data_IF_488491238419
#
_entry.id   IF_488491238419
#
_cell.length_a   1.000
_cell.length_b   1.000
_cell.length_c   1.000
_cell.angle_alpha   90.00
_cell.angle_beta   90.00
_cell.angle_gamma   90.00
#
_symmetry.space_group_name_H-M   'P 1'
#
loop_
_entity.id
_entity.type
_entity.pdbx_description
1 polymer ?
#
# COMPACT_ATOMS: atom_id res chain seq x y z
N UNK A 1 -46.90 33.96 38.14
CA UNK A 1 -46.16 32.87 37.62
C UNK A 1 -46.18 32.56 35.93
N UNK A 2 -45.06 33.09 35.33
CA UNK A 2 -45.52 33.20 33.60
C UNK A 2 -43.69 32.41 33.21
N UNK A 3 -44.60 31.18 32.81
CA UNK A 3 -43.35 30.51 32.00
C UNK A 3 -43.33 30.93 30.90
N UNK A 4 -42.28 30.83 30.39
CA UNK A 4 -42.05 31.07 28.73
C UNK A 4 -41.29 29.65 28.32
N UNK A 5 -42.10 29.16 27.04
CA UNK A 5 -41.21 27.71 26.90
C UNK A 5 -39.96 27.96 25.91
N UNK A 6 -38.82 26.75 25.91
CA UNK A 6 -37.76 26.64 25.44
C UNK A 6 -37.75 26.39 23.90
N UNK A 7 -37.17 27.36 23.44
CA UNK A 7 -36.77 27.51 21.88
C UNK A 7 -35.73 26.33 21.70
N UNK A 8 -36.15 25.43 21.00
CA UNK A 8 -35.53 24.06 20.52
C UNK A 8 -34.71 25.05 19.24
N UNK A 9 -33.80 25.01 19.02
CA UNK A 9 -32.46 25.35 18.10
C UNK A 9 -32.00 23.89 17.67
N UNK A 10 -32.83 24.08 16.17
CA UNK A 10 -33.03 22.65 15.39
C UNK A 10 -31.05 23.75 14.25
N UNK A 11 -30.21 23.22 14.62
CA UNK A 11 -29.13 23.57 13.64
C UNK A 11 -29.30 22.60 12.32
N UNK A 12 -29.23 23.80 11.46
CA UNK A 12 -29.66 23.75 9.76
C UNK A 12 -28.53 23.17 9.26
N UNK A 13 -28.60 21.89 9.16
CA UNK A 13 -27.22 20.83 8.38
C UNK A 13 -26.74 21.50 7.25
N UNK A 14 -27.96 22.58 6.14
CA UNK A 14 -27.94 22.70 5.03
C UNK A 14 -26.92 24.36 5.43
N UNK A 15 -26.21 24.65 6.20
CA UNK A 15 -25.46 25.64 6.18
C UNK A 15 -24.06 25.08 5.71
N UNK A 16 -24.11 23.80 6.63
CA UNK A 16 -22.17 23.55 6.92
C UNK A 16 -21.57 22.89 5.24
N UNK A 17 -22.31 22.61 4.40
CA UNK A 17 -22.54 21.87 3.47
C UNK A 17 -22.13 23.06 2.40
N UNK A 18 -22.92 24.16 2.18
CA UNK A 18 -22.94 25.55 1.29
C UNK A 18 -21.72 26.22 1.54
N UNK A 19 -21.12 26.30 3.15
CA UNK A 19 -19.60 26.64 3.40
C UNK A 19 -18.61 26.16 2.97
N UNK A 20 -18.66 24.78 3.04
CA UNK A 20 -17.33 24.47 2.00
C UNK A 20 -17.41 24.28 0.29
N UNK A 21 -18.54 24.09 -0.35
CA UNK A 21 -18.70 24.54 -1.28
C UNK A 21 -18.22 26.28 -2.04
N UNK A 22 -18.44 27.02 -1.20
CA UNK A 22 -17.77 28.32 -1.39
C UNK A 22 -16.66 28.48 -1.00
N UNK A 23 -16.03 27.33 0.25
CA UNK A 23 -14.39 27.58 0.40
C UNK A 23 -13.40 26.99 -0.97
N UNK A 24 -14.38 26.00 -1.42
CA UNK A 24 -13.77 25.52 -2.77
C UNK A 24 -13.97 26.35 -4.21
N UNK A 25 -14.39 27.83 -4.33
CA UNK A 25 -14.64 28.03 -4.97
C UNK A 25 -13.92 29.51 -5.36
N UNK A 26 -13.66 29.66 -3.95
CA UNK A 26 -12.78 30.85 -3.85
C UNK A 26 -11.10 31.13 -4.05
N UNK A 27 -10.52 29.67 -4.37
CA UNK A 27 -9.85 29.03 -4.37
C UNK A 27 -9.21 29.08 -6.16
N UNK A 28 -10.27 28.85 -7.07
CA UNK A 28 -10.11 28.89 -8.23
C UNK A 28 -9.97 30.03 -9.40
N UNK A 29 -10.22 31.69 -8.49
CA UNK A 29 -10.63 32.97 -8.81
C UNK A 29 -9.12 34.16 -8.26
N UNK A 30 -8.04 33.77 -8.24
CA UNK A 30 -7.17 34.58 -7.41
C UNK A 30 -6.21 33.95 -7.82
N UNK A 31 -5.41 34.53 -9.41
CA UNK A 31 -4.30 35.10 -9.82
C UNK A 31 -3.75 34.93 -11.63
N UNK A 32 -4.32 36.33 -11.77
CA UNK A 32 -3.69 36.86 -12.87
C UNK A 32 -3.90 38.16 -13.12
N UNK A 33 -1.87 38.21 -13.06
CA UNK A 33 -1.58 39.31 -13.54
C UNK A 33 0.15 39.41 -12.73
N UNK A 34 1.14 39.02 -13.54
CA UNK A 34 2.38 39.47 -13.37
C UNK A 34 3.55 38.71 -14.88
N UNK A 35 3.71 39.51 -15.39
CA UNK A 35 4.36 39.24 -16.52
C UNK A 35 5.77 38.89 -16.33
N UNK A 36 6.48 38.14 -16.88
CA UNK A 36 8.23 37.82 -17.09
C UNK A 36 8.17 36.99 -16.54
N UNK A 37 9.48 36.22 -17.32
CA UNK A 37 10.84 35.11 -17.10
C UNK A 37 10.09 33.62 -17.18
N UNK A 38 10.86 33.31 -18.67
CA UNK A 38 10.65 31.78 -18.52
C UNK A 38 11.58 30.91 -17.55
N UNK A 39 11.27 29.80 -17.08
CA UNK A 39 11.48 28.94 -16.85
C UNK A 39 10.37 27.60 -16.52
N UNK A 40 10.34 26.25 -17.12
CA UNK A 40 9.51 25.39 -17.16
C UNK A 40 9.79 24.53 -16.45
N UNK A 41 10.03 24.14 -15.52
CA UNK A 41 10.12 23.46 -14.17
C UNK A 41 9.38 22.34 -14.61
N UNK A 42 10.34 21.04 -15.80
CA UNK A 42 9.66 20.23 -15.90
C UNK A 42 9.85 19.23 -14.50
N UNK A 43 8.80 18.34 -14.36
CA UNK A 43 8.48 17.62 -13.16
C UNK A 43 9.32 16.73 -13.98
N UNK A 44 10.45 16.22 -13.79
CA UNK A 44 11.02 15.12 -14.35
C UNK A 44 11.10 14.07 -13.52
N UNK A 45 10.07 12.96 -14.12
CA UNK A 45 9.80 11.70 -13.23
C UNK A 45 10.91 11.29 -13.09
N UNK A 46 11.76 10.99 -12.41
CA UNK A 46 13.26 10.23 -12.11
C UNK A 46 13.14 8.85 -12.00
N UNK A 47 12.95 8.09 -13.18
CA UNK A 47 13.37 6.75 -13.54
C UNK A 47 14.74 6.31 -13.07
N UNK A 48 15.00 5.97 -12.16
CA UNK A 48 15.99 5.42 -11.75
C UNK A 48 16.66 4.01 -12.60
N UNK A 49 16.75 4.15 -13.78
CA UNK A 49 17.42 2.92 -14.67
C UNK A 49 18.71 2.80 -14.34
N UNK A 50 19.19 1.66 -13.04
CA UNK A 50 20.71 1.61 -12.70
C UNK A 50 21.16 0.45 -14.06
N UNK A 51 21.69 0.72 -14.96
CA UNK A 51 21.99 0.22 -16.03
C UNK A 51 23.52 -0.17 -15.54
N UNK A 52 23.57 -1.22 -14.66
CA UNK A 52 25.35 -1.61 -14.59
C UNK A 52 25.25 -2.76 -15.86
N UNK A 53 26.31 -2.27 -16.84
CA UNK A 53 27.06 -3.21 -18.04
C UNK A 53 28.20 -4.13 -17.03
N UNK A 54 27.64 -5.11 -16.82
CA UNK A 54 28.91 -6.27 -16.51
C UNK A 54 29.00 -7.14 -17.75
N UNK A 55 30.34 -6.88 -18.31
CA UNK A 55 31.06 -7.32 -19.68
C UNK A 55 31.46 -8.77 -18.91
N UNK A 56 30.81 -9.87 -19.22
CA UNK A 56 31.40 -11.75 -18.86
C UNK A 56 31.67 -11.98 -20.28
N UNK A 57 32.91 -12.29 -20.06
CA UNK A 57 33.59 -13.15 -21.10
C UNK A 57 33.13 -14.49 -21.15
N UNK A 58 33.01 -14.84 -22.05
CA UNK A 58 32.14 -16.41 -22.17
C UNK A 58 33.80 -17.38 -21.92
N UNK A 59 33.59 -18.63 -21.04
CA UNK A 59 34.56 -19.37 -20.85
C UNK A 59 35.05 -20.46 -21.90
N UNK A 60 36.24 -20.52 -22.17
CA UNK A 60 36.64 -21.32 -23.06
C UNK A 60 36.23 -22.68 -22.94
N UNK A 61 35.70 -23.56 -24.16
CA UNK A 61 35.55 -25.26 -24.05
C UNK A 61 37.44 -25.49 -23.81
N UNK A 62 37.27 -26.01 -22.99
CA UNK A 62 38.17 -27.54 -22.89
C UNK A 62 37.43 -28.67 -23.03
N UNK A 63 38.02 -29.85 -24.09
CA UNK A 63 37.59 -30.87 -24.36
C UNK A 63 38.87 -31.64 -23.58
N UNK A 64 38.26 -32.89 -23.13
CA UNK A 64 38.76 -34.04 -22.98
C UNK A 64 37.89 -35.33 -22.22
N UNK A 65 38.07 -36.57 -23.27
CA UNK A 65 38.12 -37.70 -23.10
C UNK A 65 37.27 -38.42 -22.73
N UNK A 66 36.48 -39.34 -22.84
CA UNK A 66 36.03 -40.72 -22.11
C UNK A 66 36.71 -41.27 -21.31
N UNK A 67 35.87 -41.73 -20.20
CA UNK A 67 36.59 -42.99 -19.97
C UNK A 67 35.03 -43.69 -19.65
N UNK A 68 34.86 -45.29 -19.97
CA UNK A 68 33.48 -45.88 -19.58
C UNK A 68 33.46 -46.45 -17.93
N UNK A 69 32.88 -45.98 -17.37
CA UNK A 69 32.63 -47.44 -15.88
C UNK A 69 31.23 -47.16 -15.56
N UNK A 70 30.80 -48.15 -15.57
CA UNK A 70 29.50 -48.73 -15.52
C UNK A 70 29.43 -48.83 -14.22
N UNK A 71 29.14 -47.83 -13.39
CA UNK A 71 28.39 -48.46 -11.69
C UNK A 71 26.79 -48.06 -11.47
N UNK A 72 25.93 -48.71 -11.66
CA UNK A 72 24.61 -48.51 -11.28
C UNK A 72 24.57 -48.01 -9.94
N UNK A 73 24.53 -46.76 -9.67
CA UNK A 73 24.32 -46.39 -8.03
C UNK A 73 22.58 -45.94 -7.96
N UNK A 74 21.44 -46.44 -7.77
CA UNK A 74 20.14 -46.07 -7.41
C UNK A 74 20.42 -44.46 -6.73
N UNK A 75 20.19 -43.22 -7.29
CA UNK A 75 20.28 -42.17 -6.51
C UNK A 75 18.67 -41.68 -6.36
N UNK A 76 18.38 -42.09 -5.28
CA UNK A 76 17.35 -41.83 -4.52
C UNK A 76 17.42 -39.99 -5.05
N UNK A 77 16.74 -39.31 -5.86
CA UNK A 77 16.66 -38.05 -6.40
C UNK A 77 15.53 -37.52 -5.15
N UNK A 78 15.59 -37.12 -3.59
CA UNK A 78 15.25 -36.02 -2.82
C UNK A 78 15.16 -35.05 -4.00
N UNK A 79 14.29 -34.99 -5.22
CA UNK A 79 13.65 -33.44 -5.51
C UNK A 79 13.63 -32.52 -4.57
N UNK A 80 14.44 -31.96 -3.93
CA UNK A 80 14.53 -30.52 -3.37
C UNK A 80 13.85 -29.64 -3.91
N UNK A 81 12.08 -29.76 -3.34
CA UNK A 81 11.66 -28.39 -3.89
C UNK A 81 12.15 -27.39 -3.90
N UNK A 82 12.86 -26.63 -4.64
CA UNK A 82 13.56 -25.32 -5.08
C UNK A 82 12.31 -24.25 -4.76
N UNK A 83 12.06 -24.00 -3.72
CA UNK A 83 11.38 -23.04 -3.33
C UNK A 83 11.70 -21.37 -3.70
N UNK A 84 11.55 -21.32 -4.56
CA UNK A 84 12.16 -20.06 -5.67
C UNK A 84 11.43 -18.61 -4.89
N UNK A 85 12.36 -18.33 -3.88
CA UNK A 85 11.55 -16.90 -3.54
C UNK A 85 11.79 -16.15 -4.90
N UNK A 86 10.85 -15.27 -4.92
CA UNK A 86 11.52 -14.25 -6.13
C UNK A 86 12.05 -13.53 -5.59
N UNK A 87 13.52 -13.39 -6.24
CA UNK A 87 14.76 -13.05 -6.23
C UNK A 87 14.69 -11.61 -6.14
N UNK A 88 13.08 -10.70 -6.56
CA UNK A 88 12.81 -9.10 -6.47
C UNK A 88 11.36 -9.45 -5.92
N UNK A 89 10.90 -8.21 -4.92
CA UNK A 89 9.92 -7.96 -5.24
C UNK A 89 9.48 -6.20 -5.04
N UNK A 90 8.41 -6.34 -6.38
CA UNK A 90 7.74 -5.20 -6.39
C UNK A 90 6.60 -4.77 -6.35
N UNK A 91 6.04 -3.33 -6.20
CA UNK A 91 4.80 -3.08 -5.59
C UNK A 91 4.75 -1.70 -5.89
N UNK A 92 3.20 -1.42 -6.28
CA UNK A 92 2.61 -0.08 -7.07
C UNK A 92 1.67 0.57 -6.25
N UNK A 93 1.67 1.45 -5.90
CA UNK A 93 0.43 2.24 -4.90
C UNK A 93 0.18 3.32 -5.13
N UNK A 94 -1.27 3.65 -4.96
CA UNK A 94 -1.65 5.03 -5.05
C UNK A 94 -2.48 5.47 -4.07
N UNK A 95 -2.34 6.97 -3.14
CA UNK A 95 -2.94 7.16 -2.16
C UNK A 95 -3.86 7.72 -2.42
N UNK A 96 -5.50 7.01 -2.02
CA UNK A 96 -6.91 7.42 -2.45
C UNK A 96 -7.04 9.24 -1.68
N UNK A 97 -6.50 9.76 -0.98
CA UNK A 97 -6.44 10.94 -0.68
C UNK A 97 -5.77 11.94 -0.85
N UNK A 98 -4.31 11.51 -1.02
CA UNK A 98 -3.18 12.48 -1.36
C UNK A 98 -2.78 12.48 -3.05
N UNK A 99 -3.02 11.83 -3.30
CA UNK A 99 -3.32 11.00 -4.67
C UNK A 99 -1.89 10.80 -5.37
N UNK A 100 -0.83 10.51 -3.95
CA UNK A 100 0.69 10.32 -4.51
C UNK A 100 0.88 8.77 -4.67
N UNK A 101 1.80 8.81 -6.20
CA UNK A 101 1.74 7.02 -6.77
C UNK A 101 3.04 7.01 -5.89
N UNK A 102 3.12 5.94 -6.31
CA UNK A 102 4.27 4.91 -6.06
C UNK A 102 4.69 3.58 -6.51
N UNK A 103 6.00 3.39 -7.12
CA UNK A 103 6.38 1.83 -7.76
C UNK A 103 8.07 1.87 -7.61
N UNK A 104 7.86 0.69 -6.53
CA UNK A 104 9.35 0.36 -6.44
C UNK A 104 9.55 -0.96 -5.97
N UNK A 105 10.65 -1.65 -6.16
CA UNK A 105 11.09 -2.54 -5.62
C UNK A 105 11.38 -2.17 -4.12
N UNK A 106 11.19 -3.55 -3.18
CA UNK A 106 11.20 -3.08 -1.40
C UNK A 106 12.29 -4.33 -1.05
N UNK A 107 12.16 -5.82 -2.06
CA UNK A 107 13.09 -6.64 -1.53
C UNK A 107 13.92 -7.34 -2.86
N UNK A 108 14.99 -7.52 -2.46
CA UNK A 108 15.86 -7.91 -3.62
C UNK A 108 17.57 -8.78 -3.01
N UNK A 109 17.96 -9.80 -3.91
CA UNK A 109 18.97 -10.60 -3.31
C UNK A 109 18.67 -10.92 -1.57
N UNK A 110 17.45 -11.55 -1.48
CA UNK A 110 17.55 -11.80 -0.02
C UNK A 110 16.70 -10.89 1.55
N UNK A 111 16.63 -9.33 0.75
CA UNK A 111 16.67 -8.35 1.38
C UNK A 111 16.20 -7.19 1.54
N UNK A 112 15.28 -6.72 2.84
CA UNK A 112 14.64 -5.20 2.16
C UNK A 112 15.48 -4.27 1.99
N UNK A 113 14.97 -3.53 0.83
CA UNK A 113 15.78 -1.96 0.36
C UNK A 113 15.49 -1.19 1.72
N UNK A 114 16.16 -0.66 2.19
CA UNK A 114 16.31 0.32 3.36
C UNK A 114 15.60 1.91 2.60
N UNK A 115 15.71 2.12 1.84
CA UNK A 115 15.29 2.95 1.00
C UNK A 115 13.74 3.26 -0.18
N UNK A 116 13.80 1.94 -0.04
CA UNK A 116 11.83 2.11 -0.71
C UNK A 116 11.74 1.84 0.51
N UNK A 117 11.96 1.34 1.50
CA UNK A 117 10.95 1.31 2.75
C UNK A 117 10.56 2.54 3.55
N UNK A 118 11.58 3.38 3.54
CA UNK A 118 11.50 5.11 3.66
C UNK A 118 10.46 5.76 2.82
N UNK A 119 10.20 5.32 1.43
CA UNK A 119 9.19 5.53 0.40
C UNK A 119 8.56 5.25 0.91
N UNK A 120 7.89 4.05 1.01
CA UNK A 120 6.84 3.67 1.33
C UNK A 120 6.03 3.70 3.16
N UNK A 121 6.69 4.19 3.55
CA UNK A 121 6.58 4.91 5.17
C UNK A 121 5.65 6.22 4.69
N UNK A 122 6.45 6.89 4.19
CA UNK A 122 6.05 8.48 4.02
C UNK A 122 4.89 8.23 2.89
N UNK A 123 4.47 7.46 2.12
CA UNK A 123 3.35 6.86 1.57
C UNK A 123 2.59 6.81 1.82
N UNK A 124 2.30 5.87 2.53
CA UNK A 124 1.36 5.03 4.12
C UNK A 124 1.36 6.34 5.18
N UNK A 125 2.01 7.67 5.40
CA UNK A 125 1.77 8.13 7.02
C UNK A 125 0.18 8.61 6.81
N UNK A 126 -0.05 9.25 8.21
CA UNK A 126 -0.89 9.09 8.41
C UNK A 126 -1.85 10.98 7.68
N UNK A 127 -2.47 10.83 6.29
CA UNK A 127 -2.79 11.88 5.93
C UNK A 127 -3.68 13.09 6.64
N UNK A 128 -3.96 12.97 8.00
CA UNK A 128 -4.50 13.69 8.87
C UNK A 128 -3.57 14.75 9.13
N UNK A 129 -1.92 14.25 9.70
CA UNK A 129 -1.62 15.15 10.50
C UNK A 129 -0.02 14.96 9.70
N UNK A 130 0.13 14.30 8.76
CA UNK A 130 1.62 13.77 8.46
C UNK A 130 2.61 13.18 8.70
N UNK A 131 2.29 12.46 9.88
CA UNK A 131 2.70 11.44 11.36
C UNK A 131 3.67 10.45 10.08
N UNK A 132 4.58 10.24 9.95
CA UNK A 132 5.39 8.94 9.56
C UNK A 132 5.32 8.09 10.44
N UNK A 133 5.49 6.27 10.29
CA UNK A 133 5.48 5.15 10.78
C UNK A 133 6.35 4.18 10.42
N UNK A 134 7.45 3.39 10.80
CA UNK A 134 7.23 1.94 9.91
C UNK A 134 6.45 1.28 9.79
N UNK A 135 6.18 0.42 8.10
CA UNK A 135 5.53 -0.16 8.42
C UNK A 135 6.15 -2.12 8.49
N UNK A 136 5.51 -2.30 8.67
CA UNK A 136 5.58 -3.78 9.00
C UNK A 136 5.92 -4.38 7.33
N UNK A 137 7.53 -5.01 7.58
CA UNK A 137 7.65 -5.70 6.07
C UNK A 137 6.99 -7.05 6.08
N UNK A 138 6.37 -7.81 6.78
CA UNK A 138 5.09 -9.14 6.44
C UNK A 138 3.69 -8.27 6.08
N UNK A 139 3.57 -6.94 6.39
CA UNK A 139 2.43 -6.58 5.31
C UNK A 139 2.75 -6.52 3.25
N UNK A 140 3.73 -5.55 3.62
CA UNK A 140 4.72 -5.81 2.57
C UNK A 140 4.36 -6.92 1.83
N UNK A 141 4.88 -7.83 2.17
CA UNK A 141 4.90 -9.51 1.69
C UNK A 141 3.86 -10.16 1.25
N UNK A 142 2.81 -9.70 2.46
CA UNK A 142 1.40 -9.97 2.30
C UNK A 142 0.40 -9.36 0.80
N UNK A 143 0.59 -7.77 0.75
CA UNK A 143 0.58 -7.36 0.08
C UNK A 143 0.94 -7.52 -1.49
N UNK A 144 2.27 -8.35 -1.62
CA UNK A 144 2.56 -9.03 -3.01
C UNK A 144 2.26 -10.11 -3.04
N UNK A 145 1.85 -10.84 -2.07
CA UNK A 145 1.32 -12.51 -2.26
C UNK A 145 0.09 -12.12 -2.84
N UNK A 146 -0.79 -11.23 -2.20
CA UNK A 146 -2.18 -10.64 -2.36
C UNK A 146 -2.47 -10.48 -4.22
N UNK A 147 -1.12 -9.89 -4.38
CA UNK A 147 -0.54 -9.50 -6.12
C UNK A 147 -0.79 -10.56 -7.14
N UNK A 148 -0.29 -11.02 -6.27
CA UNK A 148 0.21 -12.48 -7.34
C UNK A 148 -0.79 -13.49 -7.35
N UNK A 149 -1.59 -13.68 -6.16
CA UNK A 149 -3.17 -14.29 -5.98
C UNK A 149 -3.82 -13.96 -7.04
N UNK A 150 -4.10 -12.41 -7.08
CA UNK A 150 -5.15 -11.47 -7.79
C UNK A 150 -4.65 -11.79 -9.59
N UNK A 151 -3.24 -11.78 -9.58
CA UNK A 151 -2.91 -12.37 -11.11
C UNK A 151 -2.87 -10.50 -11.54
N UNK A 152 -3.18 -9.20 -10.70
CA UNK A 152 -2.87 -8.29 -10.80
C UNK A 152 -1.47 -7.29 -11.37
N UNK A 153 -1.88 -6.49 -11.99
CA UNK A 153 -0.53 -5.38 -12.30
C UNK A 153 -0.72 -4.02 -11.99
N UNK A 154 -2.24 -3.77 -11.72
CA UNK A 154 -2.47 -2.60 -11.35
C UNK A 154 -2.23 -2.09 -9.91
N UNK A 155 -2.06 -0.69 -8.89
CA UNK A 155 -1.68 0.03 -7.78
C UNK A 155 -2.72 -0.44 -6.90
N UNK A 156 -2.42 -1.10 -5.82
CA UNK A 156 -3.37 -0.97 -4.84
C UNK A 156 -3.71 0.60 -4.54
N UNK A 157 -4.89 0.82 -4.73
CA UNK A 157 -5.65 2.31 -3.65
C UNK A 157 -5.69 2.15 -2.36
N UNK A 158 -4.49 3.09 -1.77
CA UNK A 158 -4.71 2.81 -0.38
C UNK A 158 -5.49 4.06 0.32
N UNK A 159 -6.54 3.30 0.68
CA UNK A 159 -7.70 4.17 1.78
C UNK A 159 -7.20 4.07 3.22
N UNK A 160 -6.14 4.01 3.79
CA UNK A 160 -5.77 4.21 5.15
C UNK A 160 -4.60 3.18 5.03
N UNK A 161 -3.41 3.85 5.39
CA UNK A 161 -1.88 3.31 5.75
C UNK A 161 -2.29 3.64 7.43
N UNK A 162 -1.07 3.85 7.85
CA UNK A 162 -0.16 4.34 9.21
C UNK A 162 -1.88 5.26 9.75
N UNK A 163 -2.00 4.94 11.29
CA UNK A 163 -3.06 6.34 11.74
C UNK A 163 -2.18 6.21 13.07
N UNK A 164 -2.33 7.79 13.18
CA UNK A 164 -1.82 8.15 14.95
C UNK A 164 -2.50 7.96 15.72
N UNK A 165 -2.39 7.56 16.69
CA UNK A 165 -3.01 7.95 18.03
C UNK A 165 -3.71 9.07 18.11
N UNK A 166 -3.72 9.91 17.56
CA UNK A 166 -4.62 11.14 17.49
C UNK A 166 -5.67 10.87 16.56
N UNK A 167 -5.43 10.65 15.41
CA UNK A 167 -6.00 10.20 14.24
C UNK A 167 -7.44 9.09 14.79
N UNK A 168 -6.89 7.86 15.43
CA UNK A 168 -7.71 6.80 15.60
C UNK A 168 -8.27 7.09 16.90
N UNK A 169 -8.24 8.00 17.52
CA UNK A 169 -9.06 8.73 18.92
C UNK A 169 -10.07 9.65 18.33
N UNK A 170 -9.88 10.57 17.64
CA UNK A 170 -10.97 11.30 16.76
C UNK A 170 -11.99 10.55 16.04
N UNK A 171 -11.05 9.57 15.03
CA UNK A 171 -12.30 8.80 14.46
C UNK A 171 -13.13 7.46 15.50
N UNK A 172 -12.37 7.62 16.33
CA UNK A 172 -13.35 6.66 17.57
C UNK A 172 -14.26 7.43 17.84
N UNK A 173 -14.38 8.87 18.22
CA UNK A 173 -15.12 9.15 18.72
C UNK A 173 -16.63 9.55 17.65
N UNK A 174 -16.35 9.66 16.12
CA UNK A 174 -17.20 9.49 15.26
C UNK A 174 -18.06 8.25 14.70
N UNK A 175 -17.08 7.13 14.82
CA UNK A 175 -17.72 5.92 14.98
C UNK A 175 -17.54 5.03 15.85
N UNK A 176 -18.48 3.71 16.00
CA UNK A 176 -18.26 2.66 16.51
C UNK A 176 -17.70 1.68 16.35
N UNK A 177 -17.26 1.37 14.79
CA UNK A 177 -16.39 0.65 14.10
C UNK A 177 -14.98 0.59 14.24
N UNK A 178 -14.42 1.80 14.74
CA UNK A 178 -12.89 1.97 15.23
C UNK A 178 -12.51 0.77 16.63
N UNK A 179 -11.58 -0.11 15.99
CA UNK A 179 -10.64 -0.31 16.97
C UNK A 179 -9.92 0.48 18.19
N UNK A 180 -9.97 0.60 19.71
CA UNK A 180 -8.89 1.20 20.46
C UNK A 180 -7.83 0.74 20.25
N UNK A 181 -7.19 -0.30 20.04
CA UNK A 181 -6.01 -0.67 19.80
C UNK A 181 -5.89 -1.45 18.35
N UNK A 182 -6.15 -0.18 17.48
CA UNK A 182 -5.71 -0.71 15.78
C UNK A 182 -4.80 -1.01 15.33
N UNK A 183 -4.55 -2.04 14.37
CA UNK A 183 -3.36 -2.27 14.30
C UNK A 183 -2.71 -1.25 13.05
N UNK A 184 -3.24 -0.27 12.45
CA UNK A 184 -3.12 0.60 12.17
C UNK A 184 -2.16 2.07 12.74
N UNK A 185 -2.06 2.15 14.09
CA UNK A 185 -1.57 2.90 14.77
C UNK A 185 0.17 2.22 14.98
N UNK A 186 0.39 0.51 14.45
CA UNK A 186 1.42 0.30 14.45
C UNK A 186 2.08 0.21 13.44
N UNK A 187 1.41 0.70 12.40
CA UNK A 187 2.21 0.05 10.95
C UNK A 187 1.77 -1.23 10.45
N UNK A 188 1.28 -1.95 11.02
CA UNK A 188 1.18 -3.45 10.67
C UNK A 188 -0.54 -3.59 10.48
N UNK A 189 -1.44 -2.85 9.43
CA UNK A 189 -2.67 -2.80 8.78
C UNK A 189 -2.61 -1.68 7.56
N UNK A 190 -3.63 -2.33 6.94
CA UNK A 190 -3.74 -1.14 5.42
C UNK A 190 -5.21 -1.50 5.29
N UNK A 191 -5.89 -0.48 4.62
CA UNK A 191 -7.01 -0.76 3.59
C UNK A 191 -6.97 -0.23 2.44
N UNK A 192 -7.64 -1.18 1.88
CA UNK A 192 -7.14 -1.00 0.08
C UNK A 192 -8.72 -1.20 -0.65
N UNK A 193 -7.81 -0.86 -2.20
CA UNK A 193 -8.94 -1.48 -3.38
C UNK A 193 -7.96 -1.84 -4.21
N UNK A 194 -8.61 -2.20 -5.34
CA UNK A 194 -7.63 -2.42 -6.90
C UNK A 194 -8.39 -2.63 -7.99
N UNK A 195 -8.50 -1.31 -8.40
CA UNK A 195 -9.59 -0.88 -9.63
C UNK A 195 -9.35 -1.67 -10.09
N UNK A 196 -11.27 -1.88 -10.70
CA UNK A 196 -11.24 -2.90 -11.80
C UNK A 196 -11.03 -4.47 -10.81
N UNK A 197 -11.09 -4.35 -9.65
CA UNK A 197 -11.58 -6.16 -8.98
C UNK A 197 -12.58 -5.66 -7.77
N UNK A 198 -13.14 -6.73 -7.93
CA UNK A 198 -14.19 -6.67 -6.67
C UNK A 198 -14.01 -6.84 -5.39
N UNK A 199 -14.14 -5.78 -4.29
CA UNK A 199 -13.58 -6.09 -2.81
C UNK A 199 -14.21 -7.50 -2.56
N UNK A 200 -15.12 -8.04 -3.19
CA UNK A 200 -15.37 -9.59 -2.66
C UNK A 200 -14.13 -10.37 -3.01
N UNK A 201 -13.66 -10.06 -4.38
CA UNK A 201 -12.52 -11.26 -4.55
C UNK A 201 -11.22 -10.79 -3.76
N UNK A 202 -10.90 -9.74 -3.64
CA UNK A 202 -10.28 -9.45 -2.73
C UNK A 202 -9.55 -9.85 -1.83
N UNK A 203 -10.97 -10.27 -1.07
CA UNK A 203 -11.28 -10.72 0.47
C UNK A 203 -11.54 -11.89 0.57
N UNK A 204 -11.57 -12.58 -0.59
CA UNK A 204 -11.66 -14.13 -0.48
C UNK A 204 -10.10 -14.43 -0.86
N UNK A 205 -9.64 -13.94 -1.46
CA UNK A 205 -7.88 -14.27 -2.21
C UNK A 205 -7.09 -13.99 -0.99
N UNK A 206 -7.57 -12.75 0.08
CA UNK A 206 -6.67 -12.49 1.20
C UNK A 206 -7.13 -13.56 2.48
N UNK A 207 -8.09 -13.94 1.90
CA UNK A 207 -8.58 -15.06 3.22
C UNK A 207 -7.85 -16.19 3.11
N UNK A 208 -7.71 -16.66 1.82
CA UNK A 208 -6.91 -17.63 1.21
C UNK A 208 -5.94 -18.13 1.66
N UNK A 209 -5.03 -17.04 1.63
CA UNK A 209 -4.14 -16.66 2.10
C UNK A 209 -3.48 -16.92 3.61
N UNK A 210 -4.61 -16.96 4.47
CA UNK A 210 -4.20 -17.13 5.92
C UNK A 210 -2.92 -16.44 6.21
N UNK A 211 -2.88 -15.17 6.21
CA UNK A 211 -1.65 -14.72 6.66
C UNK A 211 -2.10 -13.25 7.54
N UNK A 212 -3.05 -13.42 8.06
CA UNK A 212 -3.64 -12.36 9.32
C UNK A 212 -5.12 -12.05 9.15
N UNK A 213 -5.18 -10.83 9.63
CA UNK A 213 -6.78 -10.06 9.82
C UNK A 213 -7.10 -9.86 8.43
N UNK A 214 -8.17 -10.04 8.13
CA UNK A 214 -9.10 -9.75 6.68
C UNK A 214 -10.48 -9.34 7.16
N UNK A 215 -10.91 -7.62 6.88
CA UNK A 215 -12.26 -7.11 7.11
C UNK A 215 -12.75 -6.64 6.21
N UNK A 216 -13.73 -6.83 5.69
CA UNK A 216 -14.85 -6.86 4.56
C UNK A 216 -15.64 -5.79 4.52
N UNK A 217 -15.51 -3.97 4.08
CA UNK A 217 -15.96 -3.59 3.99
C UNK A 217 -16.64 -2.65 2.62
N UNK A 218 -17.73 -3.34 2.12
CA UNK A 218 -18.53 -3.41 0.86
C UNK A 218 -19.20 -2.14 1.03
N UNK A 219 -20.07 -1.79 2.02
CA UNK A 219 -20.58 -0.52 1.99
C UNK A 219 -19.54 0.92 1.56
N UNK A 220 -18.05 0.74 2.23
CA UNK A 220 -16.69 1.84 1.89
C UNK A 220 -16.07 1.26 0.84
N UNK A 221 -16.31 0.36 0.45
CA UNK A 221 -15.47 0.18 -1.09
C UNK A 221 -14.42 -0.77 -0.88
N UNK A 222 -14.02 -1.16 0.28
CA UNK A 222 -12.25 -1.47 0.84
C UNK A 222 -12.31 -2.84 1.21
N UNK A 223 -11.07 -3.56 1.36
CA UNK A 223 -10.54 -4.54 2.28
C UNK A 223 -9.84 -3.88 3.21
N UNK A 224 -9.92 -4.02 4.62
CA UNK A 224 -8.54 -4.40 5.75
C UNK A 224 -7.79 -5.46 5.62
N UNK A 225 -6.51 -5.32 5.88
CA UNK A 225 -5.55 -6.48 6.15
C UNK A 225 -4.73 -5.91 7.49
N UNK A 226 -4.45 -7.49 7.99
CA UNK A 226 -3.53 -6.86 9.09
C UNK A 226 -2.32 -8.08 9.37
N UNK A 227 -1.36 -7.81 9.88
CA UNK A 227 -0.18 -8.95 10.01
C UNK A 227 -0.58 -9.18 12.19
N UNK A 228 -1.74 -9.19 12.00
CA UNK A 228 -2.30 -9.94 13.11
C UNK A 228 -2.71 -11.12 13.24
N UNK A 229 -3.37 -12.49 14.25
CA UNK A 229 -4.01 -13.75 14.17
C UNK A 229 -4.76 -13.36 12.94
N UNK A 230 -4.93 -14.74 12.48
CA UNK A 230 -5.73 -15.37 11.17
C UNK A 230 -7.08 -14.72 11.91
N UNK A 231 -8.04 -14.06 11.03
CA UNK A 231 -9.80 -14.00 11.84
C UNK A 231 -10.28 -13.24 10.09
N UNK A 232 -11.51 -13.19 9.97
CA UNK A 232 -12.46 -12.29 9.01
C UNK A 232 -13.47 -11.84 10.23
N UNK A 233 -13.79 -10.66 9.22
CA UNK A 233 -15.45 -10.42 10.06
C UNK A 233 -15.86 -9.41 8.53
#
# INVERSE_FOLDING_TARGET
MNQQPLKNTVIDEDSAITSRRKFLKQLACGSLLALGGSEVASAAVRHVIHQGRHNYAPPRKTTTQSFHSRIFTRHNQTESLDISYPAYKTLSFEHAHTGDKLKLTYFEQGRYIKDALKEINYLMRDYHNDDIHPIDTALLDQLFDLKQTLGVTKPFHIVSGYRSPITNAQLRSHSSGVAEHSFHMQGRAIDIQVQGVATKTIKNAAIAMAKGGVGYYPRSGFVHLDTGEIRSW
#
